data_IF_729136545255
#
_entry.id   IF_729136545255
#
_cell.length_a   1.000
_cell.length_b   1.000
_cell.length_c   1.000
_cell.angle_alpha   90.00
_cell.angle_beta   90.00
_cell.angle_gamma   90.00
#
_symmetry.space_group_name_H-M   'P 1'
#
loop_
_entity.id
_entity.type
_entity.pdbx_description
1 polymer ?
#
# COMPACT_ATOMS: atom_id res chain seq x y z
N UNK A 1 -1.27 -23.41 39.33
CA UNK A 1 -2.62 -23.31 38.71
C UNK A 1 -1.77 -21.84 37.13
N UNK A 2 -1.61 -22.85 35.88
CA UNK A 2 -1.18 -22.33 34.85
C UNK A 2 -2.09 -21.11 34.30
N UNK A 3 -1.54 -20.46 34.20
CA UNK A 3 -2.52 -18.74 33.59
C UNK A 3 -2.35 -19.23 32.04
N UNK A 4 -3.23 -19.92 31.42
CA UNK A 4 -3.55 -20.01 29.74
C UNK A 4 -3.45 -18.51 29.80
N UNK A 5 -2.36 -17.70 29.23
CA UNK A 5 -2.21 -16.42 28.39
C UNK A 5 -2.73 -17.14 27.02
N UNK A 6 -3.41 -16.82 26.69
CA UNK A 6 -4.36 -16.56 25.17
C UNK A 6 -3.14 -14.90 25.21
N UNK A 7 -2.63 -15.21 23.99
CA UNK A 7 -2.28 -14.03 23.41
C UNK A 7 -3.58 -12.42 23.10
N UNK A 8 -3.48 -11.33 23.58
CA UNK A 8 -4.85 -10.73 23.30
C UNK A 8 -5.08 -10.42 21.95
N UNK A 9 -6.24 -10.60 21.09
CA UNK A 9 -6.22 -10.05 19.87
C UNK A 9 -5.48 -8.59 18.75
N UNK A 10 -5.57 -7.99 20.03
CA UNK A 10 -4.70 -6.55 19.78
C UNK A 10 -2.92 -6.90 19.43
N UNK A 11 -2.75 -8.18 19.77
CA UNK A 11 -0.68 -8.67 19.83
C UNK A 11 -0.93 -9.20 18.35
N UNK A 12 -1.91 -9.71 17.80
CA UNK A 12 -1.65 -10.43 16.12
C UNK A 12 -2.51 -9.57 15.76
N UNK A 13 -3.03 -8.38 15.47
CA UNK A 13 -3.52 -6.82 14.89
C UNK A 13 -2.16 -6.24 14.73
N UNK A 14 -1.13 -6.15 15.93
CA UNK A 14 -0.02 -5.08 16.01
C UNK A 14 1.23 -6.15 14.85
N UNK A 15 1.04 -7.39 15.37
CA UNK A 15 1.62 -7.90 14.09
C UNK A 15 0.99 -8.22 12.57
N UNK A 16 0.07 -7.61 12.11
CA UNK A 16 -0.34 -7.67 11.00
C UNK A 16 -0.13 -6.00 10.21
N UNK A 17 0.03 -5.15 11.38
CA UNK A 17 0.50 -3.62 10.57
C UNK A 17 2.04 -3.45 10.89
N UNK A 18 3.06 -4.74 11.45
CA UNK A 18 4.17 -4.55 11.63
C UNK A 18 4.90 -4.07 10.37
N UNK A 19 6.31 -3.23 10.58
CA UNK A 19 6.82 -2.72 9.57
C UNK A 19 7.64 -3.55 8.42
N UNK A 20 7.64 -5.21 9.35
CA UNK A 20 8.74 -6.09 8.74
C UNK A 20 7.53 -6.60 6.96
N UNK A 21 6.33 -6.23 7.20
CA UNK A 21 5.51 -6.53 6.00
C UNK A 21 5.83 -5.13 4.87
N UNK A 22 6.40 -4.01 5.65
CA UNK A 22 6.36 -3.14 3.96
C UNK A 22 7.87 -3.56 4.15
N UNK A 23 8.60 -3.82 4.43
CA UNK A 23 10.40 -4.18 3.59
C UNK A 23 9.61 -5.71 3.22
N UNK A 24 9.52 -6.35 3.67
CA UNK A 24 8.68 -7.85 2.87
C UNK A 24 7.91 -7.29 1.51
N UNK A 25 7.21 -6.34 1.19
CA UNK A 25 6.77 -5.44 0.00
C UNK A 25 7.25 -4.86 -0.80
N UNK A 26 8.51 -4.55 -0.15
CA UNK A 26 9.84 -3.87 -0.82
C UNK A 26 10.54 -4.76 -1.70
N UNK A 27 10.71 -5.68 -0.84
CA UNK A 27 11.51 -6.96 -1.72
C UNK A 27 10.53 -7.70 -2.65
N UNK A 28 9.36 -7.63 -2.43
CA UNK A 28 8.61 -7.95 -3.68
C UNK A 28 8.48 -7.30 -5.20
N UNK A 29 8.36 -6.23 -4.46
CA UNK A 29 8.52 -4.92 -5.66
C UNK A 29 10.02 -5.08 -6.17
N UNK A 30 10.84 -4.77 -5.87
CA UNK A 30 12.67 -5.11 -6.04
C UNK A 30 12.65 -6.03 -7.65
N UNK A 31 11.94 -7.55 -6.45
CA UNK A 31 12.15 -8.53 -7.65
C UNK A 31 11.58 -8.76 -8.68
N UNK A 32 10.41 -7.93 -8.75
CA UNK A 32 8.75 -7.69 -9.79
C UNK A 32 8.28 -8.42 -9.45
N UNK A 33 7.71 -8.92 -8.47
CA UNK A 33 6.89 -9.80 -7.97
C UNK A 33 5.82 -9.37 -7.61
N UNK A 34 5.96 -8.26 -6.83
CA UNK A 34 4.88 -7.44 -6.58
C UNK A 34 5.32 -5.95 -7.86
N UNK A 35 3.86 -5.47 -8.20
CA UNK A 35 3.75 -4.42 -9.12
C UNK A 35 3.14 -3.09 -8.69
N UNK A 36 3.38 -2.33 -8.82
CA UNK A 36 2.29 -1.01 -8.54
C UNK A 36 2.74 0.02 -9.67
N UNK A 37 1.87 1.16 -9.83
CA UNK A 37 1.85 2.03 -10.52
C UNK A 37 0.72 3.08 -10.24
N UNK A 38 1.25 4.93 -10.04
CA UNK A 38 0.51 5.63 -9.69
C UNK A 38 0.60 6.75 -10.97
N UNK A 39 -1.11 6.87 -11.05
CA UNK A 39 -1.06 7.78 -12.03
C UNK A 39 -2.11 8.61 -12.35
N UNK A 40 -2.09 10.14 -12.18
CA UNK A 40 -3.00 11.43 -12.84
C UNK A 40 -3.39 11.82 -14.14
N UNK A 41 -4.94 11.48 -13.95
CA UNK A 41 -5.55 11.60 -15.07
C UNK A 41 -6.94 12.60 -14.93
N UNK A 42 -7.10 13.66 -15.76
CA UNK A 42 -8.28 14.38 -15.33
C UNK A 42 -8.32 14.97 -14.12
N UNK A 43 -7.26 15.25 -13.55
CA UNK A 43 -7.43 15.66 -12.30
C UNK A 43 -7.45 14.91 -11.57
N UNK A 44 -7.50 13.31 -11.11
CA UNK A 44 -7.76 12.30 -10.45
C UNK A 44 -6.68 11.98 -10.12
N UNK A 45 -5.46 11.84 -8.74
CA UNK A 45 -4.81 10.48 -8.95
C UNK A 45 -5.46 8.98 -8.15
N UNK A 46 -5.00 8.49 -8.83
CA UNK A 46 -5.25 6.86 -8.98
C UNK A 46 -4.09 6.10 -8.52
N UNK A 47 -3.87 5.23 -7.78
CA UNK A 47 -2.67 3.55 -7.99
C UNK A 47 -3.31 2.55 -8.08
N UNK A 48 -3.14 1.79 -8.25
CA UNK A 48 -3.02 0.45 -8.28
C UNK A 48 -2.00 -0.45 -8.35
N UNK A 49 -2.40 -1.07 -7.33
CA UNK A 49 -1.24 -2.39 -6.75
C UNK A 49 -1.18 -3.92 -6.99
N UNK A 50 -0.41 -4.92 -7.13
CA UNK A 50 -1.29 -6.18 -7.77
C UNK A 50 0.28 -7.14 -7.98
N UNK A 51 -0.22 -8.04 -7.48
CA UNK A 51 1.07 -9.55 -6.99
C UNK A 51 0.92 -9.93 -5.91
N UNK A 52 1.64 -10.96 -5.41
CA UNK A 52 1.52 -11.92 -4.29
C UNK A 52 1.31 -10.68 -2.97
N UNK A 53 0.59 -11.13 -2.03
CA UNK A 53 0.38 -10.74 -0.84
C UNK A 53 1.93 -10.59 0.46
N UNK A 54 2.91 -10.05 0.94
CA UNK A 54 3.78 -10.17 2.17
C UNK A 54 3.61 -11.13 3.04
N UNK A 55 3.17 -11.40 3.10
CA UNK A 55 1.80 -12.24 4.37
C UNK A 55 1.89 -13.42 4.38
N UNK A 56 1.18 -13.27 3.20
CA UNK A 56 -0.05 -15.06 2.95
C UNK A 56 0.53 -15.86 1.17
N UNK A 57 0.50 -14.57 0.92
CA UNK A 57 1.49 -15.33 -1.06
C UNK A 57 0.26 -15.36 -1.63
N UNK A 58 -1.26 -15.07 -1.12
CA UNK A 58 -2.22 -14.63 -2.59
C UNK A 58 -2.09 -13.54 -3.04
N UNK A 59 -2.85 -13.81 -3.86
CA UNK A 59 -3.17 -12.56 -4.83
C UNK A 59 -4.21 -11.57 -4.58
N UNK A 60 -3.28 -10.31 -4.51
CA UNK A 60 -3.73 -8.98 -4.87
C UNK A 60 -4.39 -7.78 -5.82
N UNK A 61 -4.89 -7.48 -6.00
CA UNK A 61 -5.44 -6.23 -6.87
C UNK A 61 -6.05 -5.17 -6.13
N UNK A 62 -5.48 -4.36 -5.95
CA UNK A 62 -5.60 -2.60 -4.83
C UNK A 62 -5.93 -1.59 -6.05
N UNK A 63 -6.99 -1.17 -6.18
CA UNK A 63 -7.12 -0.35 -6.50
C UNK A 63 -7.19 1.10 -5.71
N UNK A 64 -6.78 2.44 -5.72
CA UNK A 64 -7.54 3.24 -4.86
C UNK A 64 -7.06 4.42 -5.63
N UNK A 65 -8.45 5.26 -5.16
CA UNK A 65 -8.59 6.89 -5.81
C UNK A 65 -8.23 7.81 -4.66
N UNK A 66 -7.16 8.53 -4.96
CA UNK A 66 -6.72 9.42 -3.78
C UNK A 66 -7.27 10.69 -3.75
N UNK A 67 -7.68 11.34 -2.29
CA UNK A 67 -8.70 12.59 -2.54
C UNK A 67 -7.54 13.66 -2.80
N UNK A 68 -6.25 13.44 -2.94
CA UNK A 68 -5.57 14.88 -3.12
C UNK A 68 -5.75 15.81 -4.55
N UNK A 69 -6.52 16.70 -4.12
CA UNK A 69 -6.72 17.91 -5.11
C UNK A 69 -4.57 17.82 -6.15
N UNK A 70 -4.96 17.75 -7.35
CA UNK A 70 -3.80 17.38 -7.82
C UNK A 70 -3.50 18.85 -8.41
N UNK A 71 -4.71 19.88 -7.66
CA UNK A 71 -3.64 22.04 -8.17
C UNK A 71 -2.54 21.84 -6.89
N UNK A 72 -2.58 21.04 -6.10
CA UNK A 72 -0.99 20.84 -4.91
C UNK A 72 0.00 20.58 -5.72
N UNK A 73 -0.36 19.25 -6.89
CA UNK A 73 0.87 18.92 -7.69
C UNK A 73 1.58 20.24 -8.55
N UNK A 74 0.11 20.95 -8.65
CA UNK A 74 0.84 22.55 -9.38
C UNK A 74 1.14 23.43 -8.33
N UNK A 75 1.53 23.50 -7.08
CA UNK A 75 1.62 24.41 -6.24
C UNK A 75 2.33 25.78 -6.85
N UNK A 76 1.67 27.22 -6.61
CA UNK A 76 2.35 28.36 -7.29
C UNK A 76 3.52 28.91 -5.89
N UNK A 77 3.94 28.51 -5.39
CA UNK A 77 4.58 28.87 -4.09
C UNK A 77 6.48 28.13 -4.45
N UNK A 78 6.76 27.11 -5.21
CA UNK A 78 8.01 27.07 -5.88
C UNK A 78 8.54 28.44 -6.51
N UNK A 79 9.16 29.04 -6.09
CA UNK A 79 9.93 30.13 -7.36
C UNK A 79 10.17 29.66 -7.92
N UNK A 80 10.14 30.17 -9.39
CA UNK A 80 10.60 29.36 -11.03
C UNK A 80 11.39 28.83 -10.83
N UNK A 81 11.69 27.57 -10.72
CA UNK A 81 12.83 26.67 -10.47
C UNK A 81 13.39 26.72 -12.18
N UNK A 82 14.82 27.45 -11.68
CA UNK A 82 15.75 27.39 -12.59
C UNK A 82 15.34 25.85 -13.94
N UNK A 83 15.22 26.50 -15.09
CA UNK A 83 15.12 25.40 -16.49
C UNK A 83 15.79 23.78 -16.09
N UNK A 84 14.74 23.26 -15.38
CA UNK A 84 14.74 21.80 -15.15
C UNK A 84 13.66 21.51 -14.68
N UNK A 85 13.78 19.94 -15.31
CA UNK A 85 12.35 19.57 -15.17
C UNK A 85 12.06 18.88 -13.50
N UNK A 86 10.54 19.59 -13.42
CA UNK A 86 10.31 18.93 -12.09
C UNK A 86 10.79 17.45 -11.40
N UNK A 87 11.23 17.01 -10.09
CA UNK A 87 11.39 15.61 -9.51
C UNK A 87 10.28 14.79 -9.46
N UNK A 88 10.43 13.43 -9.76
CA UNK A 88 9.14 12.61 -9.67
C UNK A 88 8.52 12.44 -8.29
N UNK A 89 7.17 12.70 -8.86
CA UNK A 89 6.45 12.51 -7.61
C UNK A 89 6.64 11.40 -6.96
N UNK A 90 7.01 10.95 -5.26
CA UNK A 90 6.05 9.61 -5.23
C UNK A 90 5.01 9.51 -3.89
N UNK A 91 4.02 8.38 -4.08
CA UNK A 91 2.88 8.65 -3.72
C UNK A 91 3.19 7.28 -2.53
N UNK A 92 2.81 7.67 -1.40
CA UNK A 92 3.16 6.32 -0.38
C UNK A 92 1.46 5.82 -0.42
N UNK A 93 1.22 4.58 -0.66
CA UNK A 93 0.26 3.73 -0.96
C UNK A 93 -0.57 2.93 0.18
N UNK A 94 -0.85 2.84 1.13
CA UNK A 94 -1.25 1.31 2.23
C UNK A 94 -2.55 0.69 1.69
N UNK A 95 -2.07 -0.27 1.87
CA UNK A 95 -2.39 -1.35 1.28
C UNK A 95 -2.77 -2.74 2.51
N UNK A 96 -4.14 -2.97 1.95
CA UNK A 96 -4.89 -4.10 3.01
C UNK A 96 -4.89 -5.41 2.36
N UNK A 97 -4.57 -6.54 2.70
CA UNK A 97 -4.99 -7.78 2.11
C UNK A 97 -6.51 -7.90 2.71
N UNK A 98 -7.13 -8.00 1.85
CA UNK A 98 -8.74 -8.61 1.45
C UNK A 98 -8.89 -9.72 0.45
N UNK A 99 -7.56 -10.93 0.94
CA UNK A 99 -7.82 -12.04 -0.41
C UNK A 99 -8.93 -12.69 0.22
N UNK A 100 -9.48 -13.16 -0.97
CA UNK A 100 -10.55 -14.37 -0.62
C UNK A 100 -10.61 -15.58 0.72
N UNK A 101 -9.10 -16.31 0.39
CA UNK A 101 -9.27 -17.03 1.74
C UNK A 101 -9.36 -16.81 3.23
N UNK A 102 -9.92 -17.76 3.58
CA UNK A 102 -9.85 -18.14 5.12
C UNK A 102 -8.49 -17.93 5.84
N UNK A 103 -7.78 -17.42 6.97
CA UNK A 103 -6.92 -17.34 7.59
C UNK A 103 -7.55 -17.82 8.94
N UNK A 104 -6.12 -18.89 9.47
CA UNK A 104 -5.81 -19.18 10.66
C UNK A 104 -6.38 -18.07 11.75
N UNK A 105 -6.95 -17.70 12.54
CA UNK A 105 -7.44 -16.98 13.85
C UNK A 105 -8.30 -15.79 12.75
N UNK A 106 -8.82 -15.38 11.66
CA UNK A 106 -9.59 -14.07 11.17
C UNK A 106 -11.07 -14.89 11.55
N UNK A 107 -11.70 -13.46 12.60
CA UNK A 107 -12.77 -13.72 12.63
C UNK A 107 -14.00 -14.66 11.80
N UNK A 108 -14.48 -15.30 12.37
CA UNK A 108 -15.78 -15.86 11.57
C UNK A 108 -16.37 -14.82 9.55
N UNK A 109 -16.07 -15.58 9.21
CA UNK A 109 -16.63 -14.72 7.61
C UNK A 109 -16.23 -13.56 7.35
N UNK A 110 -14.84 -13.45 7.69
CA UNK A 110 -13.72 -12.57 6.97
C UNK A 110 -12.61 -13.00 6.30
N UNK A 111 -12.67 -12.87 5.03
CA UNK A 111 -11.73 -12.87 3.98
C UNK A 111 -10.33 -12.09 4.14
N UNK A 112 -9.31 -12.73 3.99
CA UNK A 112 -7.69 -11.95 4.41
C UNK A 112 -7.23 -12.42 5.65
N UNK A 113 -5.96 -12.31 5.22
CA UNK A 113 -4.84 -12.11 6.30
C UNK A 113 -4.99 -10.82 7.25
N UNK A 114 -5.26 -10.13 6.79
CA UNK A 114 -5.77 -8.84 7.34
C UNK A 114 -4.51 -7.92 7.71
N UNK A 115 -3.32 -8.10 6.62
CA UNK A 115 -2.03 -7.37 7.08
C UNK A 115 -2.01 -6.10 6.19
N UNK A 116 -1.62 -5.50 6.80
CA UNK A 116 -1.49 -4.06 5.82
C UNK A 116 -0.04 -3.43 6.15
N UNK A 117 0.37 -3.21 5.01
CA UNK A 117 1.75 -2.48 4.65
C UNK A 117 2.13 -1.50 4.10
N UNK A 118 2.55 -0.61 3.45
CA UNK A 118 2.75 0.72 2.37
C UNK A 118 3.88 0.13 1.48
N UNK A 119 3.29 1.16 0.29
CA UNK A 119 4.53 1.21 -1.39
C UNK A 119 4.52 2.41 -1.21
N UNK A 120 5.72 2.73 -2.10
CA UNK A 120 5.89 4.03 -2.49
C UNK A 120 5.72 3.59 -4.08
N UNK A 121 5.22 4.74 -4.57
CA UNK A 121 5.19 5.02 -6.21
C UNK A 121 4.96 5.69 -6.65
N UNK A 122 6.09 5.81 -7.73
CA UNK A 122 6.30 7.03 -8.97
C UNK A 122 5.01 7.36 -9.69
N UNK A 123 4.06 8.57 -9.26
CA UNK A 123 3.44 9.18 -10.08
C UNK A 123 3.76 9.28 -11.86
N UNK A 124 3.12 9.05 -12.36
CA UNK A 124 3.01 9.66 -14.09
C UNK A 124 1.62 10.43 -14.00
N UNK A 125 1.96 11.52 -14.60
CA UNK A 125 1.24 12.01 -15.42
C UNK A 125 0.97 11.95 -16.96
N UNK A 126 -0.29 11.55 -16.79
CA UNK A 126 -0.90 11.00 -18.44
C UNK A 126 -1.57 12.45 -19.37
N UNK A 127 -0.97 13.34 -20.10
CA UNK A 127 -1.33 14.56 -20.54
C UNK A 127 -2.33 13.92 -21.21
#
# INVERSE_FOLDING_TARGET
MATDIRPRDDEQYDESAAYRWTERAYELLSSGDLQGRAFAADGVLSSHVWGPCPRCGHQLDDRQVHTALVDELRWPGRRPATKGTPPPIQLPVDIACGCTHTHPHAPGDTTGCGVSFRVELTVRVTS
#
